data_IF_075681589037
#
_entry.id   IF_075681589037
#
_cell.length_a   1.000
_cell.length_b   1.000
_cell.length_c   1.000
_cell.angle_alpha   90.00
_cell.angle_beta   90.00
_cell.angle_gamma   90.00
#
_symmetry.space_group_name_H-M   'P 1'
#
loop_
_entity.id
_entity.type
_entity.pdbx_description
1 polymer ?
#
# COMPACT_ATOMS: atom_id res chain seq x y z
N UNK A 1 9.28 0.19 -19.00
CA UNK A 1 7.89 0.35 -18.49
C UNK A 1 7.62 1.07 -17.65
N UNK A 2 6.80 2.36 -17.78
CA UNK A 2 6.12 2.87 -16.53
C UNK A 2 5.56 2.44 -15.11
N UNK A 3 6.02 3.21 -14.26
CA UNK A 3 5.20 2.52 -13.06
C UNK A 3 3.64 2.59 -12.88
N UNK A 4 2.69 3.18 -14.04
CA UNK A 4 1.81 2.71 -14.25
C UNK A 4 1.05 1.26 -14.61
N UNK A 5 2.23 1.59 -15.88
CA UNK A 5 1.71 -0.14 -16.29
C UNK A 5 2.00 -1.33 -15.31
N UNK A 6 3.40 -1.06 -14.78
CA UNK A 6 3.29 -2.49 -13.93
C UNK A 6 2.30 -2.28 -12.81
N UNK A 7 1.67 -1.43 -12.63
CA UNK A 7 0.50 -1.56 -11.83
C UNK A 7 -0.78 -2.38 -12.12
N UNK A 8 -1.24 -1.55 -13.43
CA UNK A 8 -2.41 -2.29 -14.47
C UNK A 8 -1.90 -3.92 -14.49
N UNK A 9 -0.37 -4.15 -15.40
CA UNK A 9 -0.40 -5.43 -14.98
C UNK A 9 -0.42 -6.51 -14.29
N UNK A 10 0.35 -6.16 -12.60
CA UNK A 10 0.45 -6.72 -11.36
C UNK A 10 -1.38 -6.73 -11.05
N UNK A 11 -2.49 -5.56 -11.30
CA UNK A 11 -3.85 -5.82 -11.11
C UNK A 11 -4.37 -6.86 -12.10
N UNK A 12 -4.14 -7.20 -12.96
CA UNK A 12 -4.93 -8.10 -14.01
C UNK A 12 -3.94 -9.32 -13.76
N UNK A 13 -3.23 -9.43 -13.21
CA UNK A 13 -2.73 -10.99 -13.27
C UNK A 13 -3.21 -11.79 -12.37
N UNK A 14 -3.46 -10.53 -10.84
CA UNK A 14 -4.25 -10.83 -9.30
C UNK A 14 -5.85 -11.60 -9.68
N UNK A 15 -6.20 -10.66 -10.72
CA UNK A 15 -7.79 -10.66 -10.94
C UNK A 15 -7.63 -12.02 -11.75
N UNK A 16 -6.69 -12.44 -12.87
CA UNK A 16 -6.81 -13.99 -13.31
C UNK A 16 -7.22 -14.95 -12.84
N UNK A 17 -5.86 -14.69 -11.59
CA UNK A 17 -5.56 -15.56 -10.64
C UNK A 17 -6.63 -15.77 -9.52
N UNK A 18 -7.37 -14.34 -9.37
CA UNK A 18 -8.57 -14.96 -8.09
C UNK A 18 -9.50 -15.40 -8.89
N UNK A 19 -9.64 -15.44 -10.04
CA UNK A 19 -11.44 -16.10 -11.07
C UNK A 19 -10.67 -17.85 -11.27
N UNK A 20 -9.87 -18.07 -12.03
CA UNK A 20 -9.10 -19.30 -11.93
C UNK A 20 -9.11 -20.05 -10.38
N UNK A 21 -8.97 -20.17 -9.63
CA UNK A 21 -8.89 -20.24 -8.26
C UNK A 21 -10.51 -20.50 -7.33
N UNK A 22 -11.19 -20.04 -7.89
CA UNK A 22 -12.80 -20.13 -7.49
C UNK A 22 -13.26 -19.09 -6.27
N UNK A 23 -11.84 -18.04 -6.02
CA UNK A 23 -11.59 -17.74 -4.39
C UNK A 23 -13.49 -16.61 -4.23
N UNK A 24 -13.37 -16.34 -3.49
CA UNK A 24 -14.81 -15.52 -2.84
C UNK A 24 -14.45 -14.26 -3.09
N UNK A 25 -15.67 -13.31 -3.25
CA UNK A 25 -15.78 -12.08 -3.63
C UNK A 25 -15.02 -11.31 -2.21
N UNK A 26 -15.27 -11.98 -0.85
CA UNK A 26 -14.72 -11.46 -0.12
C UNK A 26 -13.48 -11.74 0.49
N UNK A 27 -12.77 -12.65 -0.20
CA UNK A 27 -11.19 -12.66 0.04
C UNK A 27 -10.64 -11.81 -1.10
N UNK A 28 -11.32 -11.34 -2.65
CA UNK A 28 -10.38 -10.90 -3.37
C UNK A 28 -10.72 -9.30 -3.02
N UNK A 29 -11.86 -9.18 -1.83
CA UNK A 29 -11.81 -7.75 -1.23
C UNK A 29 -10.70 -7.37 -0.52
N UNK A 30 -10.73 -8.33 -0.22
CA UNK A 30 -9.67 -8.13 1.57
C UNK A 30 -8.40 -8.32 0.41
N UNK A 31 -7.82 -9.24 -0.03
CA UNK A 31 -6.34 -8.81 -0.92
C UNK A 31 -6.14 -7.85 -1.54
N UNK A 32 -6.69 -7.24 -2.49
CA UNK A 32 -7.02 -5.60 -2.59
C UNK A 32 -7.06 -4.67 -2.07
N UNK A 33 -7.66 -4.74 -1.12
CA UNK A 33 -7.82 -3.93 0.35
C UNK A 33 -6.17 -3.66 1.06
N UNK A 34 -5.71 -4.88 1.51
CA UNK A 34 -4.59 -5.09 1.94
C UNK A 34 -3.11 -4.55 1.13
N UNK A 35 -3.19 -5.24 -0.30
CA UNK A 35 -2.37 -4.99 -1.39
C UNK A 35 -2.38 -2.81 -1.68
N UNK A 36 -3.34 -2.82 -1.87
CA UNK A 36 -3.18 -1.23 -2.07
C UNK A 36 -3.12 -0.26 -1.09
N UNK A 37 -3.22 -0.92 0.25
CA UNK A 37 -3.04 -0.15 1.92
C UNK A 37 -1.50 -0.15 1.59
N UNK A 38 -0.72 -1.67 1.70
CA UNK A 38 0.80 -1.74 1.14
C UNK A 38 1.78 -0.62 0.19
N UNK A 39 1.17 -1.04 -1.03
CA UNK A 39 1.25 0.09 -1.74
C UNK A 39 1.31 1.68 -1.38
N UNK A 40 0.08 2.49 -1.43
CA UNK A 40 -0.03 3.53 -1.06
C UNK A 40 1.38 3.82 0.04
N UNK A 41 1.58 2.98 1.21
CA UNK A 41 2.30 3.26 2.20
C UNK A 41 3.77 3.26 1.66
N UNK A 42 4.40 2.38 0.86
CA UNK A 42 5.63 2.44 0.45
C UNK A 42 5.60 3.82 -0.91
N UNK A 43 4.53 4.10 -1.36
CA UNK A 43 4.51 5.86 -2.21
C UNK A 43 4.82 6.24 -1.89
N UNK A 44 4.21 6.91 -0.61
CA UNK A 44 4.63 7.65 0.68
C UNK A 44 5.80 7.70 1.22
N UNK A 45 6.64 6.20 1.77
CA UNK A 45 7.72 6.70 2.10
C UNK A 45 8.69 6.74 1.09
N UNK A 46 8.27 6.95 -0.33
CA UNK A 46 9.24 7.44 -1.29
C UNK A 46 9.53 8.51 -1.66
N UNK A 47 7.83 9.43 -1.24
CA UNK A 47 8.35 10.60 -1.21
C UNK A 47 8.76 11.34 0.31
N UNK A 48 8.46 10.44 0.97
CA UNK A 48 8.86 10.76 2.11
C UNK A 48 10.63 11.11 2.19
N UNK A 49 11.30 10.08 1.58
CA UNK A 49 12.62 9.85 1.51
C UNK A 49 13.52 10.87 0.60
N UNK A 50 12.56 11.41 -0.68
CA UNK A 50 12.77 12.49 -1.31
C UNK A 50 12.69 14.01 -0.73
N UNK A 51 11.51 14.05 -0.04
CA UNK A 51 11.23 15.20 0.62
C UNK A 51 12.75 15.08 2.10
N UNK A 52 13.21 14.22 2.31
CA UNK A 52 14.17 14.17 3.63
C UNK A 52 15.50 14.53 2.89
N UNK A 53 15.86 14.27 1.60
CA UNK A 53 16.75 14.32 0.73
C UNK A 53 16.84 15.84 0.71
N UNK A 54 15.67 16.34 -0.04
CA UNK A 54 15.65 17.97 -0.42
C UNK A 54 16.01 18.85 1.15
N UNK A 55 15.42 18.36 2.10
CA UNK A 55 15.37 18.78 3.58
C UNK A 55 16.81 18.72 3.73
N UNK A 56 17.75 18.13 3.85
CA UNK A 56 18.93 17.94 4.04
C UNK A 56 20.31 18.69 3.25
N UNK A 57 19.73 19.14 2.34
CA UNK A 57 20.46 19.92 1.34
C UNK A 57 19.97 21.32 1.31
N UNK A 58 18.59 21.50 2.10
CA UNK A 58 18.45 22.88 1.77
C UNK A 58 19.04 24.23 2.81
N UNK A 59 19.00 25.11 2.45
CA UNK A 59 19.04 26.35 3.11
C UNK A 59 18.66 26.38 4.56
N UNK A 60 18.63 27.14 5.96
CA UNK A 60 17.79 27.22 6.69
C UNK A 60 16.31 27.63 6.26
N UNK A 61 15.99 28.43 5.35
CA UNK A 61 14.65 29.44 4.84
C UNK A 61 14.31 28.13 4.48
N UNK A 62 14.49 27.21 3.28
CA UNK A 62 13.66 26.23 2.73
C UNK A 62 13.51 25.28 3.73
N UNK A 63 14.34 24.96 5.00
CA UNK A 63 14.27 23.57 5.34
C UNK A 63 12.90 24.21 6.82
N UNK A 64 12.34 25.54 7.37
CA UNK A 64 11.57 25.91 7.79
C UNK A 64 10.15 25.70 6.85
N UNK A 65 10.18 26.38 5.45
CA UNK A 65 9.22 25.45 4.51
C UNK A 65 8.75 24.06 4.76
N UNK A 66 9.81 23.46 4.39
CA UNK A 66 10.06 21.97 4.48
C UNK A 66 9.59 20.83 5.14
N UNK A 67 9.62 21.25 6.75
CA UNK A 67 9.13 21.12 8.22
C UNK A 67 7.96 20.41 8.11
N UNK A 68 7.23 21.25 8.10
CA UNK A 68 5.49 21.43 8.13
C UNK A 68 4.96 20.05 7.38
N UNK A 69 5.88 20.10 6.07
CA UNK A 69 4.91 18.86 4.98
C UNK A 69 5.81 17.73 5.76
N UNK A 70 7.52 17.61 5.65
CA UNK A 70 7.85 16.23 6.20
C UNK A 70 6.83 15.92 7.49
N UNK A 71 6.04 16.46 8.62
CA UNK A 71 5.53 16.12 9.41
C UNK A 71 4.71 15.84 9.19
N UNK A 72 3.50 16.72 8.41
CA UNK A 72 2.23 16.00 8.09
C UNK A 72 2.34 14.95 6.97
N UNK A 73 3.25 14.45 6.11
CA UNK A 73 3.42 13.48 5.31
C UNK A 73 3.76 12.23 6.46
N UNK A 74 4.63 12.64 7.31
CA UNK A 74 4.82 11.52 8.34
C UNK A 74 3.38 10.64 9.30
N UNK A 75 2.36 11.63 9.49
CA UNK A 75 1.26 11.64 10.37
C UNK A 75 0.55 10.42 9.65
N UNK A 76 0.34 11.25 7.86
CA UNK A 76 -0.14 9.96 7.53
C UNK A 76 0.28 9.14 6.96
N UNK A 77 1.89 8.81 6.88
CA UNK A 77 2.27 7.01 7.09
C UNK A 77 1.76 6.54 8.11
N UNK A 78 2.56 7.35 9.64
CA UNK A 78 2.14 7.04 10.69
C UNK A 78 0.37 5.99 10.62
N UNK A 79 -0.46 7.07 10.45
CA UNK A 79 -2.19 6.77 10.09
C UNK A 79 -2.46 5.19 9.28
N UNK A 80 -1.46 4.76 8.72
CA UNK A 80 -1.57 3.89 7.83
C UNK A 80 -1.53 2.68 8.48
N UNK A 81 -0.19 2.52 9.36
CA UNK A 81 -0.29 1.36 9.96
C UNK A 81 -1.60 0.83 11.11
N UNK A 82 -2.18 1.35 11.95
CA UNK A 82 -3.20 0.59 12.21
C UNK A 82 -4.62 0.20 10.96
N UNK A 83 -4.48 1.36 9.95
CA UNK A 83 -5.45 0.51 8.57
C UNK A 83 -5.14 -0.90 7.80
N UNK A 84 -3.56 -1.09 7.79
CA UNK A 84 -2.88 -2.23 7.18
C UNK A 84 -3.10 -2.97 7.94
N UNK A 85 -3.01 -3.11 9.44
CA UNK A 85 -3.06 -4.02 10.47
C UNK A 85 -4.70 -4.48 10.68
N UNK A 86 -5.74 -4.16 9.75
CA UNK A 86 -7.08 -4.28 10.21
C UNK A 86 -7.43 -4.68 8.40
N UNK A 87 -7.10 -4.11 7.77
CA UNK A 87 -6.78 -5.15 6.01
C UNK A 87 -6.23 -6.55 6.68
N UNK A 88 -4.77 -6.56 7.18
CA UNK A 88 -4.47 -8.13 7.29
C UNK A 88 -4.80 -8.64 8.22
N UNK A 89 -5.49 -8.76 9.05
CA UNK A 89 -6.71 -9.49 10.00
C UNK A 89 -7.68 -9.89 9.21
N UNK A 90 -8.36 -8.80 7.82
CA UNK A 90 -9.38 -9.38 7.05
C UNK A 90 -9.19 -10.37 6.16
N UNK A 91 -7.59 -9.76 5.61
CA UNK A 91 -7.26 -10.77 4.83
C UNK A 91 -6.87 -12.72 4.90
N UNK A 92 -6.36 -12.26 6.42
CA UNK A 92 -5.81 -13.44 7.45
C UNK A 92 -7.63 -14.26 7.29
N UNK A 93 -8.05 -13.68 8.12
CA UNK A 93 -10.17 -14.06 8.46
C UNK A 93 -10.37 -14.54 6.42
N UNK A 94 -10.48 -13.84 5.55
CA UNK A 94 -10.83 -14.56 4.24
C UNK A 94 -9.93 -15.36 3.91
N UNK A 95 -8.78 -15.58 4.29
CA UNK A 95 -8.18 -17.23 3.34
C UNK A 95 -8.56 -18.35 4.52
N UNK A 96 -8.64 -18.03 5.74
CA UNK A 96 -9.32 -19.52 6.63
C UNK A 96 -10.60 -19.91 6.46
N UNK A 97 -11.78 -18.71 5.60
CA UNK A 97 -12.89 -18.89 5.61
C UNK A 97 -12.45 -19.36 3.20
N UNK A 98 -11.92 -19.31 2.48
CA UNK A 98 -11.95 -20.10 1.56
C UNK A 98 -11.70 -21.32 1.48
N UNK A 99 -12.44 -21.77 0.78
CA UNK A 99 -12.54 -23.15 0.07
C UNK A 99 -11.11 -23.80 -0.11
N UNK A 100 -10.25 -24.32 0.38
CA UNK A 100 -9.03 -25.03 -0.08
C UNK A 100 -9.15 -26.26 -0.71
N UNK A 101 -9.64 -26.09 -2.06
CA UNK A 101 -9.10 -27.30 -2.96
C UNK A 101 -8.10 -28.19 -2.60
N UNK A 102 -7.64 -28.94 -2.11
CA UNK A 102 -6.79 -29.10 -1.64
C UNK A 102 -6.78 -30.56 -2.80
N UNK A 103 -6.61 -30.70 -3.73
CA UNK A 103 -6.53 -31.82 -4.55
C UNK A 103 -4.97 -31.52 -5.70
#
# INVERSE_FOLDING_TARGET
>A
MKKQELREFIKNEIKEILIEFRVSKKFRIAVETYQALLLKRQELEKVQKELVGKFKASSPEEKEKLKPQLIDLHKIIKSLGPKIAKAERAYNSAIAGEPVDLE
#
